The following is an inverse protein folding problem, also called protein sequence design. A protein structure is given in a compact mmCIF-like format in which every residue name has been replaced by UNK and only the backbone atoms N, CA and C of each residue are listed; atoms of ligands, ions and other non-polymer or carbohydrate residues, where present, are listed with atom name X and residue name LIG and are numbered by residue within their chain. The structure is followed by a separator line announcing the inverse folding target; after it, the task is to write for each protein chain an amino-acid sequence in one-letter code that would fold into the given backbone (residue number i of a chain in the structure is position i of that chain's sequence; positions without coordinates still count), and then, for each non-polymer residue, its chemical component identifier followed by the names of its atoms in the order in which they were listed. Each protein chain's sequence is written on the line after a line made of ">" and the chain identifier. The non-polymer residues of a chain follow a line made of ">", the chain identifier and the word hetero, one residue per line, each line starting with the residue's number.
data_IF_932524992685
#
_entry.id   IF_932524992685
#
_cell.length_a   1.000
_cell.length_b   1.000
_cell.length_c   1.000
_cell.angle_alpha   90.00
_cell.angle_beta   90.00
_cell.angle_gamma   90.00
#
_symmetry.space_group_name_H-M   'P 1'
#
loop_
_entity.id
_entity.type
_entity.pdbx_description
1 polymer ?
#
# COMPACT_ATOMS: atom_id res chain seq x y z
N UNK A 1 -14.80 -10.69 8.36
CA UNK A 1 -14.09 -9.24 8.17
C UNK A 1 -12.79 -8.84 7.54
N UNK A 2 -12.71 -8.04 6.86
CA UNK A 2 -11.75 -7.68 5.84
C UNK A 2 -11.17 -5.98 6.07
N UNK A 3 -10.00 -6.33 6.40
CA UNK A 3 -9.21 -5.29 7.12
C UNK A 3 -8.43 -4.60 6.21
N UNK A 4 -8.33 -3.84 5.75
CA UNK A 4 -7.22 -2.92 5.01
C UNK A 4 -6.56 -2.18 5.58
N UNK A 5 -4.57 -2.51 5.86
CA UNK A 5 -3.71 -1.72 6.39
C UNK A 5 -2.99 -0.91 5.89
N UNK A 6 -3.20 0.57 5.29
CA UNK A 6 -2.39 1.31 4.79
C UNK A 6 -1.12 2.26 5.27
N UNK A 7 0.05 2.03 5.11
CA UNK A 7 1.06 2.27 5.94
C UNK A 7 1.89 3.41 4.93
N UNK A 8 2.38 4.74 5.67
CA UNK A 8 2.99 5.24 4.67
C UNK A 8 3.96 6.09 5.33
N UNK A 9 4.60 7.66 4.96
CA UNK A 9 6.24 8.18 5.01
C UNK A 9 5.92 8.61 6.54
N UNK A 10 4.80 8.47 7.38
CA UNK A 10 4.99 8.66 8.80
C UNK A 10 4.96 7.90 9.77
N UNK A 11 5.44 6.38 8.75
CA UNK A 11 5.84 5.42 9.84
C UNK A 11 7.49 5.14 9.39
N UNK A 12 8.02 5.95 10.24
CA UNK A 12 9.52 5.71 10.03
C UNK A 12 9.85 4.99 11.49
N UNK A 13 8.89 3.61 11.65
CA UNK A 13 8.97 2.62 12.16
C UNK A 13 8.95 0.90 11.41
N UNK A 14 10.29 0.36 11.11
CA UNK A 14 9.87 -0.85 10.42
C UNK A 14 9.32 -2.02 11.65
N UNK A 15 9.38 -0.87 12.86
CA UNK A 15 8.34 -2.00 13.91
C UNK A 15 7.12 -2.12 13.75
N UNK A 16 6.01 -1.60 12.80
CA UNK A 16 4.77 -1.28 13.12
C UNK A 16 4.51 -2.60 11.85
N UNK A 17 5.70 -2.73 10.63
CA UNK A 17 5.26 -3.47 9.53
C UNK A 17 5.53 -5.13 9.89
N UNK A 18 6.72 -5.35 10.49
CA UNK A 18 6.79 -6.52 11.45
C UNK A 18 5.76 -7.25 12.55
N UNK A 19 5.19 -5.91 13.49
CA UNK A 19 4.24 -6.38 14.22
C UNK A 19 2.50 -6.88 13.45
N UNK A 20 2.74 -5.99 12.43
CA UNK A 20 1.86 -6.30 11.20
C UNK A 20 1.91 -7.90 10.70
N UNK A 21 2.96 -8.03 10.30
CA UNK A 21 3.32 -9.56 9.17
C UNK A 21 3.18 -10.55 10.44
N UNK A 22 2.96 -10.13 11.96
CA UNK A 22 3.06 -11.36 12.75
C UNK A 22 1.10 -11.40 13.05
N UNK A 23 0.51 -10.33 12.83
CA UNK A 23 -1.09 -10.43 13.16
C UNK A 23 -1.28 -10.82 11.96
N UNK A 24 -1.05 -10.49 10.68
CA UNK A 24 -1.78 -11.05 9.29
C UNK A 24 -1.60 -12.70 8.81
N UNK A 25 -0.93 -13.15 9.09
CA UNK A 25 -0.18 -14.68 8.62
C UNK A 25 -1.40 -15.39 8.02
N UNK A 26 -3.27 -14.76 8.21
CA UNK A 26 -4.12 -15.76 7.75
C UNK A 26 -5.52 -15.18 6.81
N UNK A 27 -5.41 -13.58 6.98
CA UNK A 27 -6.51 -13.37 6.41
C UNK A 27 -6.77 -12.08 5.47
N UNK A 28 -5.59 -11.41 5.62
CA UNK A 28 -5.63 -10.29 5.51
C UNK A 28 -4.46 -9.29 4.41
N UNK A 29 -4.97 -8.72 3.49
CA UNK A 29 -4.87 -8.17 2.10
C UNK A 29 -3.90 -6.76 2.42
N UNK A 30 -2.91 -6.27 2.37
CA UNK A 30 -2.17 -5.15 2.38
C UNK A 30 -1.75 -4.56 1.35
N UNK A 31 -2.62 -3.43 0.73
CA UNK A 31 -2.68 -2.84 -0.58
C UNK A 31 -0.99 -2.29 -0.49
N UNK A 32 0.18 -2.40 -1.52
CA UNK A 32 1.45 -1.47 -1.84
C UNK A 32 1.17 -0.16 -1.55
N UNK A 33 1.96 0.21 -0.56
CA UNK A 33 2.28 1.17 -0.11
C UNK A 33 2.96 2.45 -2.11
N UNK A 34 2.01 3.09 -2.77
CA UNK A 34 1.57 3.93 -3.89
C UNK A 34 2.49 5.09 -3.52
N UNK A 35 3.50 5.59 -3.68
CA UNK A 35 4.27 7.20 -2.92
C UNK A 35 4.82 8.08 -4.87
N UNK A 36 5.11 9.39 -4.38
CA UNK A 36 5.64 10.30 -5.31
C UNK A 36 6.97 10.06 -5.46
N UNK A 37 7.58 9.58 -7.03
CA UNK A 37 8.99 9.10 -7.42
C UNK A 37 9.34 10.25 -6.83
N UNK A 38 9.32 11.85 -6.74
CA UNK A 38 9.98 12.81 -6.74
C UNK A 38 10.11 13.05 -5.23
N UNK A 39 9.81 12.23 -4.21
CA UNK A 39 10.42 12.17 -3.16
C UNK A 39 12.09 12.18 -2.82
N UNK A 40 12.11 12.31 -2.07
CA UNK A 40 14.23 12.30 -1.56
C UNK A 40 14.17 11.15 -1.58
N UNK A 41 15.21 10.55 -2.00
CA UNK A 41 16.03 9.34 -2.72
C UNK A 41 16.07 8.19 -1.38
N UNK A 42 16.09 8.42 -0.16
CA UNK A 42 16.09 8.30 1.06
C UNK A 42 14.93 7.53 1.19
N UNK A 43 13.75 8.21 0.97
CA UNK A 43 12.44 7.90 1.51
C UNK A 43 11.97 6.89 0.24
N UNK A 44 12.07 7.24 -0.64
CA UNK A 44 11.56 5.88 -1.77
C UNK A 44 12.38 4.87 -1.41
N UNK A 45 13.60 4.68 -1.13
CA UNK A 45 14.47 3.34 -0.40
C UNK A 45 13.94 2.97 0.49
N UNK A 46 13.54 3.50 1.34
CA UNK A 46 12.78 2.96 2.50
C UNK A 46 11.39 2.43 2.14
N UNK A 47 10.94 3.42 1.43
CA UNK A 47 9.14 2.76 1.04
C UNK A 47 8.96 1.95 0.34
N UNK A 48 10.05 1.79 -0.68
CA UNK A 48 10.63 0.35 -1.48
C UNK A 48 10.53 -0.81 -0.68
N UNK A 49 11.45 -1.09 0.43
CA UNK A 49 12.43 -2.10 1.28
C UNK A 49 11.15 -2.14 1.82
N UNK A 50 9.97 -1.75 2.60
CA UNK A 50 8.84 -1.50 3.70
C UNK A 50 7.78 -2.60 2.60
N UNK A 51 7.66 -2.09 1.34
CA UNK A 51 6.58 -2.75 0.20
C UNK A 51 7.24 -4.31 0.09
N UNK A 52 8.72 -4.04 -0.28
CA UNK A 52 8.99 -5.62 -0.69
C UNK A 52 9.24 -6.35 0.42
N UNK A 53 9.39 -6.13 1.94
CA UNK A 53 9.15 -7.09 3.32
C UNK A 53 7.63 -7.45 3.25
N UNK A 54 6.52 -6.67 2.88
CA UNK A 54 5.66 -6.50 3.32
C UNK A 54 5.06 -7.67 2.33
N UNK A 55 5.74 -7.70 1.26
CA UNK A 55 5.21 -8.58 -0.29
C UNK A 55 5.89 -10.14 0.02
N UNK A 56 6.51 -10.34 1.11
CA UNK A 56 7.53 -11.90 1.15
C UNK A 56 6.71 -12.60 2.26
N UNK A 57 5.61 -11.54 2.91
CA UNK A 57 4.85 -12.45 4.37
C UNK A 57 3.36 -12.25 3.98
N UNK A 58 2.82 -11.26 2.94
CA UNK A 58 1.44 -11.89 2.65
C UNK A 58 0.94 -11.24 1.33
N UNK A 59 -0.03 -11.69 0.94
CA UNK A 59 -0.50 -11.23 -0.66
C UNK A 59 -1.32 -9.95 -0.37
N UNK A 60 -0.50 -9.35 -1.40
CA UNK A 60 -0.18 -8.07 -1.52
C UNK A 60 -1.44 -7.58 -2.53
N UNK A 61 -2.19 -6.19 -2.83
CA UNK A 61 -2.73 -5.81 -3.67
C UNK A 61 -1.52 -5.02 -4.85
N UNK A 62 -2.14 -5.24 -5.92
CA UNK A 62 -0.95 -4.90 -7.41
C UNK A 62 -0.64 -3.16 -6.82
N UNK A 63 0.28 -2.34 -6.85
CA UNK A 63 0.95 -0.98 -7.25
C UNK A 63 -0.26 -0.43 -8.01
N UNK A 64 -1.31 0.96 -7.78
CA UNK A 64 -1.76 1.62 -8.09
C UNK A 64 -1.23 2.16 -9.51
N UNK A 65 -1.41 2.58 -10.68
CA UNK A 65 -0.64 3.24 -11.46
C UNK A 65 0.13 4.11 -11.44
N UNK A 66 0.69 4.91 -11.88
CA UNK A 66 1.74 5.44 -11.13
C UNK A 66 1.52 7.26 -11.99
N UNK A 67 0.81 6.72 -13.28
CA UNK A 67 0.23 7.80 -14.51
C UNK A 67 -0.74 8.49 -13.66
N UNK A 68 -1.78 7.66 -13.09
CA UNK A 68 -2.87 8.42 -12.17
C UNK A 68 -2.80 8.97 -10.69
N UNK A 69 -1.39 8.38 -10.48
CA UNK A 69 -0.69 8.89 -8.79
C UNK A 69 -0.74 9.85 -9.16
N UNK A 70 -1.09 11.04 -7.81
CA UNK A 70 -1.05 12.36 -8.24
C UNK A 70 -1.38 12.93 -6.80
N UNK A 71 -0.20 13.60 -6.07
CA UNK A 71 0.19 13.98 -4.85
C UNK A 71 -0.02 16.16 -4.44
N UNK A 72 -0.24 15.95 -3.30
CA UNK A 72 -0.37 17.87 -3.30
C UNK A 72 0.72 18.07 -3.67
N UNK A 73 0.85 19.54 -3.67
CA UNK A 73 2.47 20.44 -3.65
C UNK A 73 3.17 19.73 -2.60
N UNK A 74 2.79 19.15 -1.40
CA UNK A 74 3.71 18.76 -0.13
C UNK A 74 4.64 17.34 -0.78
N UNK A 75 3.86 16.60 -2.29
CA UNK A 75 4.83 15.43 -2.56
C UNK A 75 4.51 14.10 -1.58
N UNK A 76 3.52 14.39 -0.65
CA UNK A 76 3.30 13.09 0.61
C UNK A 76 1.91 13.06 0.78
N UNK A 77 0.96 14.18 0.59
CA UNK A 77 -0.57 13.97 0.67
C UNK A 77 -1.22 13.70 -0.84
N UNK A 78 -2.14 13.02 -0.87
CA UNK A 78 -2.94 12.71 -2.18
C UNK A 78 -3.86 13.57 -2.78
N UNK A 79 -3.89 13.72 -4.32
CA UNK A 79 -5.21 14.83 -4.11
C UNK A 79 -6.15 13.94 -3.89
N UNK A 80 -7.47 14.57 -3.77
CA UNK A 80 -8.40 13.65 -3.51
C UNK A 80 -8.95 12.93 -4.38
N UNK A 81 -8.57 12.92 -6.08
CA UNK A 81 -9.19 12.58 -7.52
C UNK A 81 -8.18 10.81 -6.96
N UNK A 82 -7.04 11.06 -6.29
CA UNK A 82 -5.97 10.15 -6.01
C UNK A 82 -6.33 9.08 -5.33
N UNK A 83 -6.94 9.33 -4.15
CA UNK A 83 -7.89 8.94 -2.99
C UNK A 83 -8.71 7.91 -3.95
N UNK A 84 -9.74 8.98 -4.70
CA UNK A 84 -10.80 8.29 -5.28
C UNK A 84 -10.15 6.63 -5.93
N UNK A 85 -9.46 7.29 -7.10
CA UNK A 85 -8.98 6.05 -7.67
C UNK A 85 -8.48 4.92 -7.19
N UNK A 86 -7.16 4.91 -6.15
CA UNK A 86 -6.68 4.66 -5.19
C UNK A 86 -7.75 3.24 -4.43
N UNK A 87 -9.23 3.80 -4.11
CA UNK A 87 -10.09 3.01 -3.49
C UNK A 87 -10.90 1.95 -4.56
N UNK A 88 -10.84 2.64 -5.70
CA UNK A 88 -11.88 1.88 -6.90
C UNK A 88 -10.58 1.00 -7.15
N UNK A 89 -9.46 1.17 -7.46
CA UNK A 89 -8.45 -0.04 -7.62
C UNK A 89 -8.29 -1.14 -6.14
N UNK A 90 -8.27 -0.97 -5.41
CA UNK A 90 -8.28 -1.80 -3.61
C UNK A 90 -9.32 -2.85 -3.82
N UNK A 91 -10.69 -2.08 -4.12
CA UNK A 91 -11.96 -2.88 -4.43
C UNK A 91 -12.08 -3.82 -5.24
N UNK A 92 -12.00 -3.20 -6.65
CA UNK A 92 -11.34 -3.86 -7.75
C UNK A 92 -10.61 -5.40 -7.20
N UNK A 93 -9.26 -5.13 -7.22
CA UNK A 93 -8.44 -6.14 -6.65
C UNK A 93 -9.15 -6.96 -5.51
N UNK A 94 -9.65 -6.68 -4.66
CA UNK A 94 -10.14 -7.66 -3.37
C UNK A 94 -11.86 -8.47 -3.78
N UNK A 95 -11.71 -8.05 -4.70
CA UNK A 95 -13.09 -8.50 -5.45
C UNK A 95 -12.84 -9.18 -6.49
N UNK A 96 -11.86 -9.17 -7.13
CA UNK A 96 -11.39 -10.60 -8.24
C UNK A 96 -10.56 -11.89 -7.27
N UNK A 97 -10.33 -11.63 -6.16
CA UNK A 97 -9.54 -12.80 -5.17
C UNK A 97 -10.54 -12.89 -4.66
N UNK A 98 -11.85 -12.69 -4.27
CA UNK A 98 -12.93 -13.07 -4.12
C UNK A 98 -13.57 -14.35 -4.80
N UNK A 99 -13.61 -13.98 -5.67
CA UNK A 99 -14.03 -14.53 -7.22
C UNK A 99 -13.05 -16.47 -7.33
N UNK A 100 -11.93 -16.41 -7.11
CA UNK A 100 -10.71 -17.11 -7.38
C UNK A 100 -10.76 -18.09 -5.97
N UNK A 101 -11.65 -18.03 -5.06
CA UNK A 101 -11.69 -18.87 -3.65
C UNK A 101 -12.87 -19.04 -3.48
N UNK A 102 -13.89 -19.20 -4.20
CA UNK A 102 -14.72 -19.83 -4.24
C UNK A 102 -14.97 -20.61 -5.74
#
# INVERSE_FOLDING_TARGET
>A
MKLILSFGINDRAYSLAEMVGKLVKKTLSIPTINFNRYLPKKQCTMLNHINYHITSMCKMVDIFQYEKFRTKLDLTHWTHLTGKAMWDHWVGNLNCWWRATL
#
